data_IF_076583743123
#
_entry.id   IF_076583743123
#
_cell.length_a   1.000
_cell.length_b   1.000
_cell.length_c   1.000
_cell.angle_alpha   90.00
_cell.angle_beta   90.00
_cell.angle_gamma   90.00
#
_symmetry.space_group_name_H-M   'P 1'
#
loop_
_entity.id
_entity.type
_entity.pdbx_description
1 polymer ?
#
# COMPACT_ATOMS: atom_id res chain seq x y z
N UNK A 1 -41.99 21.04 -7.65
CA UNK A 1 -41.26 22.29 -7.23
C UNK A 1 -41.26 22.05 -5.74
N UNK A 2 -41.77 21.53 -4.62
CA UNK A 2 -41.43 21.16 -3.20
C UNK A 2 -40.68 20.18 -2.90
N UNK A 3 -39.92 18.95 -4.08
CA UNK A 3 -38.91 18.47 -3.11
C UNK A 3 -37.78 18.93 -3.99
N UNK A 4 -37.27 19.90 -5.57
CA UNK A 4 -36.23 20.62 -5.91
C UNK A 4 -35.37 21.71 -4.98
N UNK A 5 -36.81 22.44 -4.06
CA UNK A 5 -36.45 23.15 -3.31
C UNK A 5 -35.75 22.98 -2.07
N UNK A 6 -36.47 21.78 -1.42
CA UNK A 6 -35.72 20.64 -0.72
C UNK A 6 -34.29 20.60 -1.08
N UNK A 7 -34.27 20.00 -1.68
CA UNK A 7 -32.45 19.80 -2.40
C UNK A 7 -31.68 21.21 -2.65
N UNK A 8 -32.23 22.13 -2.98
CA UNK A 8 -31.44 23.21 -2.88
C UNK A 8 -31.29 23.67 -1.72
N UNK A 9 -32.14 23.51 -0.89
CA UNK A 9 -32.01 24.10 0.73
C UNK A 9 -31.10 23.44 1.40
N UNK A 10 -31.17 22.18 0.92
CA UNK A 10 -30.25 21.00 1.37
C UNK A 10 -28.76 21.37 1.56
N UNK A 11 -28.96 21.87 -0.33
CA UNK A 11 -26.95 21.77 -0.86
C UNK A 11 -26.74 22.94 -0.51
N UNK A 12 -27.19 24.44 -0.58
CA UNK A 12 -27.19 25.65 0.71
C UNK A 12 -26.76 25.42 1.49
N UNK A 13 -27.37 24.96 2.46
CA UNK A 13 -27.16 24.64 3.80
C UNK A 13 -25.53 23.74 4.07
N UNK A 14 -25.05 22.89 3.17
CA UNK A 14 -24.11 22.19 2.75
C UNK A 14 -22.99 23.32 2.67
N UNK A 15 -23.23 24.30 1.53
CA UNK A 15 -22.13 25.30 0.72
C UNK A 15 -22.08 25.84 1.70
N UNK A 16 -23.10 27.00 2.75
CA UNK A 16 -22.67 27.31 4.35
C UNK A 16 -21.93 26.91 5.20
N UNK A 17 -22.56 25.66 5.60
CA UNK A 17 -21.31 24.53 6.79
C UNK A 17 -20.00 24.53 6.12
N UNK A 18 -19.96 24.33 5.18
CA UNK A 18 -18.23 23.97 4.41
C UNK A 18 -17.57 25.32 4.58
N UNK A 19 -18.49 26.70 3.97
CA UNK A 19 -17.97 27.97 4.33
C UNK A 19 -17.51 28.08 5.37
N UNK A 20 -18.34 28.19 6.29
CA UNK A 20 -17.84 28.57 7.63
C UNK A 20 -17.08 27.97 8.36
N UNK A 21 -17.16 26.16 8.40
CA UNK A 21 -16.23 25.15 9.14
C UNK A 21 -14.84 24.79 8.71
N UNK A 22 -14.71 25.20 7.28
CA UNK A 22 -13.62 25.21 6.40
C UNK A 22 -12.20 25.69 6.87
N UNK A 23 -12.05 27.21 7.36
CA UNK A 23 -10.79 27.55 8.05
C UNK A 23 -10.13 27.19 9.22
N UNK A 24 -11.34 26.10 10.11
CA UNK A 24 -11.05 25.69 10.99
C UNK A 24 -10.81 24.46 11.21
N UNK A 25 -11.48 23.61 9.96
CA UNK A 25 -10.96 22.25 9.48
C UNK A 25 -9.10 22.49 8.96
N UNK A 26 -9.21 23.66 7.87
CA UNK A 26 -7.71 23.54 7.40
C UNK A 26 -6.48 23.78 8.92
N UNK A 27 -6.92 24.23 9.95
CA UNK A 27 -6.16 24.74 10.65
C UNK A 27 -6.02 23.50 11.74
N UNK A 28 -6.87 22.77 12.09
CA UNK A 28 -6.97 21.11 12.72
C UNK A 28 -6.18 20.53 11.90
N UNK A 29 -6.04 20.48 10.55
CA UNK A 29 -5.24 19.94 9.55
C UNK A 29 -4.03 20.28 9.49
N UNK A 30 -3.58 21.28 9.89
CA UNK A 30 -2.06 21.65 10.02
C UNK A 30 -1.55 21.42 11.01
N UNK A 31 -2.73 21.31 12.63
CA UNK A 31 -2.10 21.18 13.59
C UNK A 31 -2.11 19.71 13.88
N UNK A 32 -2.57 18.55 13.06
CA UNK A 32 -2.74 17.28 13.12
C UNK A 32 -1.35 17.11 12.20
N UNK A 33 -0.70 17.73 11.11
CA UNK A 33 0.43 17.19 10.23
C UNK A 33 1.73 17.16 10.97
N UNK A 34 1.46 18.62 11.88
CA UNK A 34 2.67 18.82 12.74
C UNK A 34 2.92 17.52 13.71
N UNK A 35 1.76 16.97 14.71
CA UNK A 35 1.68 15.80 15.32
C UNK A 35 2.47 14.65 14.52
N UNK A 36 1.43 14.34 13.39
CA UNK A 36 2.18 13.26 12.80
C UNK A 36 3.60 13.31 11.93
N UNK A 37 4.19 14.63 11.96
CA UNK A 37 5.37 14.32 11.59
C UNK A 37 6.32 14.08 12.76
N UNK A 38 5.78 14.90 13.85
CA UNK A 38 6.82 14.49 15.51
C UNK A 38 6.74 12.96 15.89
N UNK A 39 5.35 12.55 15.55
CA UNK A 39 5.27 10.95 15.98
C UNK A 39 6.15 10.33 15.46
N UNK A 40 6.03 10.09 13.66
CA UNK A 40 6.79 9.53 13.01
C UNK A 40 8.51 10.17 13.24
N UNK A 41 8.74 10.98 13.37
CA UNK A 41 10.35 11.65 13.80
C UNK A 41 10.84 10.81 15.21
N UNK A 42 9.88 11.05 16.35
CA UNK A 42 10.16 10.14 17.31
C UNK A 42 10.19 8.72 17.09
N UNK A 43 9.28 8.38 16.31
CA UNK A 43 9.43 6.70 16.10
C UNK A 43 10.89 6.38 15.06
N UNK A 44 11.17 7.18 14.27
CA UNK A 44 12.41 6.82 13.34
C UNK A 44 13.27 6.79 14.75
N UNK A 45 13.37 7.52 15.45
CA UNK A 45 14.58 7.64 16.56
C UNK A 45 14.50 6.30 17.77
N UNK A 46 13.16 6.17 17.75
CA UNK A 46 13.58 4.95 18.88
C UNK A 46 14.00 3.56 18.04
N UNK A 47 13.64 3.64 17.24
CA UNK A 47 13.51 2.54 15.74
C UNK A 47 15.34 2.31 16.03
N UNK A 48 15.82 3.41 15.48
CA UNK A 48 17.43 3.62 15.33
C UNK A 48 18.36 3.17 16.67
N UNK A 49 17.63 3.58 17.74
CA UNK A 49 18.46 3.40 19.25
C UNK A 49 17.86 1.93 19.27
N UNK A 50 16.69 1.58 19.08
CA UNK A 50 16.59 -0.14 19.50
C UNK A 50 17.27 -1.34 18.64
N UNK A 51 17.19 -0.81 17.46
CA UNK A 51 17.89 -1.53 16.72
C UNK A 51 19.76 -1.48 16.76
N UNK A 52 19.81 -0.23 17.70
CA UNK A 52 22.15 0.18 17.18
C UNK A 52 21.63 -1.11 18.32
N UNK A 53 20.67 -1.20 19.75
CA UNK A 53 21.51 -1.56 20.81
C UNK A 53 21.30 -3.19 20.71
N UNK A 54 20.63 -3.37 19.71
CA UNK A 54 20.18 -4.66 19.90
C UNK A 54 18.50 -4.98 21.12
N UNK A 55 18.29 -4.16 21.27
CA UNK A 55 16.89 -4.17 21.76
C UNK A 55 15.43 -4.24 21.25
N UNK A 56 15.52 -5.76 20.71
CA UNK A 56 14.11 -5.45 19.48
C UNK A 56 14.58 -7.34 19.88
N UNK A 57 13.41 -8.28 19.26
CA UNK A 57 13.10 -9.48 18.76
C UNK A 57 13.45 -9.26 17.38
N UNK A 58 13.78 -10.45 16.67
CA UNK A 58 14.22 -10.44 15.70
C UNK A 58 13.00 -11.40 14.86
N UNK A 59 12.56 -11.31 13.87
CA UNK A 59 11.34 -11.76 13.00
C UNK A 59 11.42 -13.50 12.63
N UNK A 60 10.39 -14.69 13.39
CA UNK A 60 11.29 -15.17 12.70
C UNK A 60 10.16 -15.38 11.48
N UNK A 61 10.37 -15.93 10.32
CA UNK A 61 9.78 -15.82 8.79
C UNK A 61 8.91 -17.34 8.57
N UNK A 62 9.80 -18.24 9.55
CA UNK A 62 9.09 -19.20 9.57
C UNK A 62 7.15 -19.68 10.28
N UNK A 63 7.30 -18.89 11.57
CA UNK A 63 5.79 -18.25 12.24
C UNK A 63 4.94 -18.28 11.32
N UNK A 64 5.31 -17.27 10.03
CA UNK A 64 4.25 -16.89 9.26
C UNK A 64 3.92 -17.66 8.12
N UNK A 65 4.30 -18.77 8.01
CA UNK A 65 4.50 -19.48 6.65
C UNK A 65 3.35 -20.86 7.03
N UNK A 66 2.78 -21.01 5.87
CA UNK A 66 2.12 -22.92 6.17
C UNK A 66 2.49 -23.67 6.08
N UNK A 67 4.06 -23.88 5.45
CA UNK A 67 5.11 -24.79 4.81
C UNK A 67 6.12 -24.08 5.69
N UNK A 68 7.17 -25.36 5.15
CA UNK A 68 8.61 -25.38 5.83
C UNK A 68 9.42 -24.00 5.04
N UNK A 69 9.63 -23.06 5.34
CA UNK A 69 10.47 -21.93 4.61
C UNK A 69 11.78 -22.19 4.30
N UNK A 70 12.94 -22.75 4.85
CA UNK A 70 13.65 -22.98 4.67
C UNK A 70 14.00 -23.95 3.14
N UNK A 71 12.75 -25.23 3.99
CA UNK A 71 12.82 -26.37 2.72
C UNK A 71 12.29 -25.63 1.21
N UNK A 72 11.48 -24.68 1.60
CA UNK A 72 11.29 -23.72 -0.17
C UNK A 72 12.38 -23.13 -0.41
N UNK A 73 12.72 -22.68 0.15
CA UNK A 73 14.30 -22.11 -0.56
C UNK A 73 15.17 -22.65 -0.77
N UNK A 74 15.73 -23.92 -0.14
CA UNK A 74 16.60 -24.92 -0.40
C UNK A 74 15.87 -25.51 -1.97
N UNK A 75 14.76 -26.19 -2.43
CA UNK A 75 14.00 -26.57 -3.07
C UNK A 75 13.88 -25.64 -4.40
N UNK A 76 14.15 -24.25 -3.89
CA UNK A 76 14.38 -22.86 -5.38
C UNK A 76 12.68 -22.57 -5.68
N UNK A 77 11.88 -22.56 -4.45
CA UNK A 77 10.33 -22.33 -4.67
C UNK A 77 10.47 -20.87 -5.15
N UNK A 78 9.56 -20.42 -6.59
CA UNK A 78 9.66 -18.81 -6.85
C UNK A 78 9.02 -18.16 -6.13
N UNK A 79 9.29 -17.05 -6.23
CA UNK A 79 8.45 -15.24 -5.83
C UNK A 79 6.80 -15.53 -6.03
N UNK A 80 6.28 -16.01 -6.99
CA UNK A 80 5.02 -15.89 -8.01
C UNK A 80 4.18 -17.11 -7.31
N UNK A 81 4.94 -17.88 -6.59
CA UNK A 81 4.47 -19.65 -5.75
C UNK A 81 4.07 -19.41 -4.95
N UNK A 82 4.16 -17.95 -3.84
CA UNK A 82 4.22 -18.06 -3.06
C UNK A 82 2.85 -16.54 -2.86
N UNK A 83 2.21 -16.64 -1.54
CA UNK A 83 0.94 -15.83 -1.45
C UNK A 83 1.24 -14.56 -0.49
N UNK A 84 1.37 -13.39 0.06
CA UNK A 84 1.67 -12.75 0.94
C UNK A 84 0.52 -11.79 1.20
N UNK A 85 0.36 -11.71 2.66
CA UNK A 85 -0.55 -11.01 3.33
C UNK A 85 -0.53 -8.80 2.97
N UNK A 86 -0.65 -8.69 2.63
CA UNK A 86 -0.82 -7.35 2.25
C UNK A 86 -1.83 -6.10 3.60
N UNK A 87 -1.27 -5.07 3.24
CA UNK A 87 -2.12 -3.82 4.31
C UNK A 87 -2.88 -3.34 2.97
N UNK A 88 -3.66 -2.88 3.12
CA UNK A 88 -4.31 -1.25 2.22
C UNK A 88 -4.31 -0.22 3.19
N UNK A 89 -4.14 0.84 2.73
CA UNK A 89 -3.85 2.09 3.29
C UNK A 89 -3.25 2.21 4.63
N UNK A 90 -1.66 1.82 4.73
CA UNK A 90 -1.24 0.62 5.88
C UNK A 90 -0.30 2.11 6.20
N UNK A 91 -0.52 3.41 5.87
CA UNK A 91 0.11 4.18 6.77
C UNK A 91 -1.13 5.29 7.70
N UNK A 92 -2.23 4.63 7.74
CA UNK A 92 -3.94 5.66 7.99
C UNK A 92 -3.98 5.19 9.34
N UNK A 93 -4.26 6.49 10.00
CA UNK A 93 -4.17 6.83 11.05
C UNK A 93 -5.70 7.25 11.46
N UNK A 94 -6.63 6.69 13.08
CA UNK A 94 -7.66 7.01 13.00
C UNK A 94 -8.26 8.78 13.39
N UNK A 95 -9.10 9.20 13.02
CA UNK A 95 -9.48 10.27 12.61
C UNK A 95 -9.87 10.56 14.41
N UNK A 96 -9.44 11.96 14.87
CA UNK A 96 -9.74 12.70 16.07
C UNK A 96 -11.49 12.50 15.88
N UNK A 97 -11.64 12.28 17.40
CA UNK A 97 -13.40 12.20 17.73
C UNK A 97 -14.26 13.26 16.75
N UNK A 98 -13.40 14.48 16.85
CA UNK A 98 -14.71 15.62 16.26
C UNK A 98 -14.34 15.48 14.90
N UNK A 99 -13.67 14.85 14.25
CA UNK A 99 -13.82 14.88 12.46
C UNK A 99 -14.41 13.61 12.37
N UNK A 100 -14.66 12.55 13.24
CA UNK A 100 -15.61 11.09 13.57
C UNK A 100 -16.83 11.31 13.40
N UNK A 101 -16.97 12.75 14.21
CA UNK A 101 -18.44 13.26 13.71
C UNK A 101 -18.86 13.75 13.21
N UNK A 102 -17.55 14.36 12.38
CA UNK A 102 -18.35 14.78 10.70
C UNK A 102 -18.15 14.30 9.95
N UNK A 103 -17.44 13.15 9.90
CA UNK A 103 -17.80 11.99 8.96
C UNK A 103 -19.38 11.31 9.20
N UNK A 104 -19.69 11.26 10.19
CA UNK A 104 -20.96 10.88 10.69
C UNK A 104 -22.35 12.18 10.49
N UNK A 105 -21.92 13.09 10.46
CA UNK A 105 -23.07 13.84 9.94
C UNK A 105 -22.63 14.30 8.25
N UNK A 106 -21.70 13.94 7.96
CA UNK A 106 -21.59 13.76 6.20
C UNK A 106 -22.26 12.71 5.63
N UNK A 107 -21.76 11.58 6.49
CA UNK A 107 -23.00 10.14 6.05
C UNK A 107 -24.07 10.20 6.26
N UNK A 108 -24.99 10.67 6.69
CA UNK A 108 -26.37 10.88 7.20
C UNK A 108 -26.88 12.16 6.08
N UNK A 109 -25.95 13.27 5.86
CA UNK A 109 -26.39 14.19 4.48
C UNK A 109 -26.15 13.62 3.36
N UNK A 110 -25.29 12.95 2.86
CA UNK A 110 -25.29 12.12 1.87
C UNK A 110 -26.03 10.75 1.48
N UNK A 111 -26.59 10.05 2.77
CA UNK A 111 -27.32 8.63 2.46
C UNK A 111 -26.13 7.97 2.30
N UNK A 112 -25.30 7.91 3.48
CA UNK A 112 -24.35 6.86 3.07
C UNK A 112 -23.35 7.13 1.88
N UNK A 113 -23.34 7.93 0.89
CA UNK A 113 -22.08 7.73 0.24
C UNK A 113 -20.82 7.78 0.73
N UNK A 114 -20.80 9.22 1.61
CA UNK A 114 -19.70 8.68 3.27
C UNK A 114 -20.15 8.45 3.82
N UNK A 115 -19.13 7.27 3.93
CA UNK A 115 -18.87 6.22 5.28
C UNK A 115 -18.23 6.42 6.21
N UNK A 116 -19.00 6.77 7.24
CA UNK A 116 -18.44 7.72 8.66
C UNK A 116 -17.69 6.65 9.48
N UNK A 117 -17.33 4.82 9.11
CA UNK A 117 -16.81 4.06 9.37
C UNK A 117 -15.09 4.85 9.23
N UNK A 118 -15.17 4.89 7.95
CA UNK A 118 -13.44 5.08 7.20
C UNK A 118 -12.84 6.33 8.34
N UNK A 119 -13.48 6.66 8.88
CA UNK A 119 -12.63 7.61 9.60
C UNK A 119 -12.32 6.74 10.85
N UNK A 120 -12.68 6.05 11.12
CA UNK A 120 -12.42 5.37 12.54
C UNK A 120 -11.37 3.64 11.95
N UNK A 121 -10.78 4.10 10.88
CA UNK A 121 -9.84 2.75 10.14
C UNK A 121 -8.05 3.50 10.51
N UNK A 122 -7.61 2.44 11.23
CA UNK A 122 -6.12 2.57 11.93
C UNK A 122 -5.55 1.57 11.41
N UNK A 123 -4.48 1.49 10.95
CA UNK A 123 -2.80 0.47 10.38
C UNK A 123 -2.20 0.74 11.67
N UNK A 124 -1.78 -0.21 12.10
CA UNK A 124 -0.61 0.09 12.93
C UNK A 124 0.75 0.45 12.20
N UNK A 125 1.87 0.86 12.99
CA UNK A 125 2.98 1.55 12.21
C UNK A 125 3.47 0.16 11.57
N UNK A 126 4.26 0.92 10.35
CA UNK A 126 4.64 -0.45 9.63
C UNK A 126 5.71 -1.20 9.98
N UNK A 127 6.62 -0.90 10.62
CA UNK A 127 7.29 -2.12 11.70
C UNK A 127 6.55 -2.46 12.14
N UNK A 128 5.69 -2.35 13.06
CA UNK A 128 4.53 -3.05 13.72
C UNK A 128 3.88 -3.94 13.01
N UNK A 129 3.34 -4.07 11.56
CA UNK A 129 2.69 -4.56 10.45
C UNK A 129 3.45 -5.39 10.19
N UNK A 130 5.08 -5.15 9.81
CA UNK A 130 5.96 -6.24 9.43
C UNK A 130 6.76 -7.06 10.61
N UNK A 131 6.34 -6.75 11.40
CA UNK A 131 6.31 -8.01 12.86
C UNK A 131 5.84 -8.97 13.06
N UNK A 132 4.30 -8.72 12.33
CA UNK A 132 3.22 -9.72 12.74
C UNK A 132 3.08 -10.09 11.06
N UNK A 133 3.86 -10.57 10.12
CA UNK A 133 4.11 -11.53 8.85
C UNK A 133 3.36 -10.32 7.54
N UNK A 134 2.96 -9.37 7.50
CA UNK A 134 2.88 -8.62 6.31
C UNK A 134 3.47 -8.46 5.63
N UNK A 135 3.66 -8.82 4.43
CA UNK A 135 4.67 -8.19 3.67
C UNK A 135 4.24 -7.71 2.16
N UNK A 136 3.45 -6.87 2.22
CA UNK A 136 3.14 -6.26 1.45
C UNK A 136 2.32 -4.90 1.93
N UNK A 137 2.99 -3.49 1.36
CA UNK A 137 1.95 -2.00 2.06
C UNK A 137 1.53 -1.57 1.48
N UNK A 138 0.55 -0.79 1.35
CA UNK A 138 0.17 0.29 0.34
C UNK A 138 0.23 1.93 1.08
N UNK A 139 0.84 2.54 0.33
CA UNK A 139 1.12 3.87 0.72
C UNK A 139 0.72 4.68 -0.40
N UNK A 140 -0.19 5.72 0.23
CA UNK A 140 -0.83 7.02 -0.73
C UNK A 140 0.00 8.15 -0.99
N UNK A 141 0.19 8.49 -2.19
CA UNK A 141 0.98 9.57 -2.29
C UNK A 141 0.81 10.76 -2.91
N UNK A 142 0.95 11.71 -2.18
CA UNK A 142 0.87 13.06 -2.82
C UNK A 142 1.97 14.02 -3.22
N UNK A 143 2.04 15.00 -3.69
CA UNK A 143 2.94 15.57 -3.85
C UNK A 143 3.17 16.73 -3.99
N UNK A 144 3.87 17.47 -2.69
CA UNK A 144 3.89 18.95 -2.07
C UNK A 144 5.48 19.52 -2.25
N UNK A 145 5.13 20.43 -3.05
CA UNK A 145 6.51 21.28 -3.72
C UNK A 145 6.51 22.34 -2.91
N UNK A 146 7.06 22.87 -1.75
CA UNK A 146 7.61 24.39 -1.27
C UNK A 146 8.97 24.72 -1.13
N UNK A 147 8.75 25.52 -1.56
CA UNK A 147 10.30 26.67 -1.83
C UNK A 147 11.39 26.14 -2.64
N UNK A 148 10.54 25.64 -3.87
CA UNK A 148 11.31 24.64 -4.98
C UNK A 148 12.21 23.49 -4.49
N UNK A 149 11.60 22.59 -3.62
CA UNK A 149 11.79 21.67 -3.06
C UNK A 149 10.60 20.45 -3.25
N UNK A 150 10.78 19.55 -3.67
CA UNK A 150 9.98 18.32 -3.85
C UNK A 150 9.95 17.28 -2.54
N UNK A 151 8.92 17.41 -2.05
CA UNK A 151 8.07 16.20 -0.79
C UNK A 151 7.28 15.55 -1.57
N UNK A 152 7.14 14.32 -0.85
CA UNK A 152 6.20 13.50 -0.99
C UNK A 152 5.30 13.11 0.51
N UNK A 153 4.34 13.03 0.36
CA UNK A 153 3.47 12.95 1.82
C UNK A 153 2.46 11.76 1.67
N UNK A 154 2.47 10.83 3.04
CA UNK A 154 1.14 9.73 2.68
C UNK A 154 0.04 10.23 2.77
N UNK A 155 -0.90 10.55 2.54
CA UNK A 155 -2.36 10.65 2.86
C UNK A 155 -3.02 10.51 1.76
N UNK A 156 -4.48 9.76 2.59
CA UNK A 156 -5.90 9.55 1.80
C UNK A 156 -6.39 10.67 1.07
N UNK A 157 -6.83 11.69 1.57
CA UNK A 157 -7.61 13.16 0.94
C UNK A 157 -7.53 13.90 2.26
N UNK A 158 -6.71 14.79 1.53
CA UNK A 158 -6.09 16.02 2.63
C UNK A 158 -7.52 17.49 2.48
N UNK A 159 -7.22 17.12 4.02
CA UNK A 159 -8.22 17.80 4.78
C UNK A 159 -8.93 17.04 5.20
N UNK A 160 -9.77 15.88 4.59
CA UNK A 160 -10.68 14.86 4.91
C UNK A 160 -10.70 14.01 5.64
N UNK A 161 -10.09 12.95 5.49
CA UNK A 161 -8.98 11.85 5.94
C UNK A 161 -7.38 11.77 5.99
N UNK A 162 -6.93 12.84 6.50
CA UNK A 162 -5.41 13.29 6.72
C UNK A 162 -4.32 12.45 8.06
N UNK A 163 -5.16 12.12 9.04
CA UNK A 163 -4.50 11.79 10.27
C UNK A 163 -3.55 10.14 9.35
N UNK A 164 -2.65 10.48 10.06
CA UNK A 164 -0.96 9.24 9.20
C UNK A 164 -0.19 8.62 10.02
N UNK A 165 0.13 7.50 10.09
CA UNK A 165 1.35 7.46 11.21
C UNK A 165 2.91 7.42 10.06
N UNK A 166 2.74 7.86 8.64
CA UNK A 166 3.61 8.01 7.72
C UNK A 166 3.55 9.27 6.88
N UNK A 167 3.46 10.69 7.73
CA UNK A 167 3.39 12.01 7.02
C UNK A 167 4.71 12.03 5.98
N UNK A 168 5.47 11.77 6.77
CA UNK A 168 6.69 12.17 5.14
C UNK A 168 7.24 10.18 4.62
N UNK A 169 7.11 10.58 3.33
CA UNK A 169 7.35 9.59 2.56
C UNK A 169 8.64 8.79 2.96
N UNK A 170 9.24 9.81 2.61
CA UNK A 170 10.91 9.20 3.32
C UNK A 170 11.48 8.66 4.72
N UNK A 171 10.63 8.98 5.35
CA UNK A 171 10.63 8.44 6.88
C UNK A 171 9.57 7.42 7.01
N UNK A 172 8.66 6.84 6.26
CA UNK A 172 7.80 5.54 5.93
C UNK A 172 9.01 4.71 5.40
N UNK A 173 10.07 5.31 3.84
CA UNK A 173 10.68 4.24 3.57
C UNK A 173 11.64 4.14 4.33
N UNK A 174 12.06 4.77 4.91
CA UNK A 174 13.79 5.08 6.37
C UNK A 174 12.91 3.83 7.61
N UNK A 175 11.84 3.82 8.18
CA UNK A 175 11.12 3.12 8.75
C UNK A 175 11.57 1.67 8.35
N UNK A 176 10.96 1.29 7.10
CA UNK A 176 11.01 -0.14 6.63
C UNK A 176 12.26 -0.39 6.43
N UNK A 177 13.13 0.05 5.87
CA UNK A 177 14.75 0.14 5.62
C UNK A 177 15.24 -0.20 6.72
N UNK A 178 15.04 0.62 8.05
CA UNK A 178 15.63 -0.04 9.67
C UNK A 178 15.34 -1.25 10.17
N UNK A 179 14.06 -1.46 9.64
CA UNK A 179 13.23 -2.68 9.76
C UNK A 179 14.01 -4.40 9.22
N UNK A 180 14.05 -4.03 7.84
CA UNK A 180 14.86 -4.55 6.91
C UNK A 180 16.41 -5.08 7.24
N UNK A 181 17.15 -3.89 7.94
CA UNK A 181 18.29 -3.98 8.15
C UNK A 181 18.30 -5.10 9.47
N UNK A 182 17.41 -4.40 10.37
CA UNK A 182 17.34 -5.42 11.63
C UNK A 182 17.48 -6.91 11.35
N UNK A 183 16.50 -7.37 10.51
CA UNK A 183 16.23 -8.85 9.87
C UNK A 183 16.63 -9.19 8.75
N UNK A 184 17.78 -9.23 8.24
CA UNK A 184 18.42 -9.35 7.24
C UNK A 184 17.88 -10.50 6.22
N UNK A 185 17.09 -11.48 6.84
CA UNK A 185 16.51 -12.84 6.39
C UNK A 185 15.07 -12.65 6.00
N UNK A 186 14.41 -11.37 5.84
CA UNK A 186 13.07 -11.66 6.11
C UNK A 186 12.89 -11.61 4.50
N UNK A 187 11.54 -12.31 4.61
CA UNK A 187 10.67 -13.06 3.29
C UNK A 187 10.12 -11.34 2.24
N UNK A 188 10.31 -11.75 1.03
CA UNK A 188 10.54 -9.80 0.28
C UNK A 188 9.09 -9.07 0.95
N UNK A 189 9.57 -7.70 0.81
CA UNK A 189 8.74 -6.50 1.45
C UNK A 189 8.06 -5.78 0.17
N UNK A 190 7.28 -6.00 -0.02
CA UNK A 190 6.33 -5.09 -1.71
C UNK A 190 5.78 -4.02 -0.77
N UNK A 191 6.58 -2.65 -1.37
CA UNK A 191 5.32 -1.50 -1.35
C UNK A 191 4.93 -0.70 -2.85
N UNK A 192 3.58 -0.82 -2.41
CA UNK A 192 3.02 -0.66 -3.51
C UNK A 192 2.06 1.35 -3.01
N UNK A 193 2.94 1.71 -4.05
CA UNK A 193 2.77 3.24 -4.35
C UNK A 193 1.51 3.89 -5.22
N UNK A 194 -0.01 4.51 -4.20
CA UNK A 194 -0.91 5.09 -5.05
C UNK A 194 -0.66 6.36 -4.99
N UNK A 195 -0.30 6.63 -6.82
CA UNK A 195 -0.17 8.54 -6.99
C UNK A 195 -2.18 8.69 -6.61
N UNK A 196 -1.79 9.91 -5.43
CA UNK A 196 -3.39 10.75 -5.48
C UNK A 196 -3.47 12.02 -6.38
N UNK A 197 -4.98 12.10 -6.46
CA UNK A 197 -4.97 13.06 -7.27
C UNK A 197 -5.36 14.40 -6.58
N UNK A 198 -4.97 15.29 -6.11
CA UNK A 198 -5.14 16.58 -5.41
C UNK A 198 -6.87 17.23 -5.73
N UNK A 199 -7.52 16.42 -4.52
CA UNK A 199 -9.09 16.67 -4.39
C UNK A 199 -9.56 17.74 -4.18
N UNK A 200 -8.87 18.84 -3.18
CA UNK A 200 -9.19 20.03 -2.71
C UNK A 200 -7.33 20.50 -2.67
N UNK A 201 -7.68 21.42 -3.80
CA UNK A 201 -6.48 22.34 -3.94
C UNK A 201 -5.60 23.33 -2.36
N UNK A 202 -4.40 22.39 -2.21
CA UNK A 202 -3.58 23.42 -1.51
C UNK A 202 -2.50 24.21 -2.41
N UNK A 203 -2.02 25.45 -2.54
CA UNK A 203 -1.30 26.28 -3.10
C UNK A 203 0.23 25.01 -3.60
N UNK A 204 0.62 24.57 -2.50
CA UNK A 204 1.57 23.77 -2.42
C UNK A 204 1.47 22.27 -2.72
N UNK A 205 0.26 22.01 -2.84
CA UNK A 205 0.25 20.54 -4.02
C UNK A 205 0.21 20.46 -5.19
N UNK A 206 0.65 19.34 -5.48
CA UNK A 206 0.88 19.30 -6.93
C UNK A 206 0.23 17.64 -7.76
N UNK A 207 -0.28 18.18 -8.77
CA UNK A 207 -0.66 16.70 -9.30
C UNK A 207 0.56 15.69 -9.33
N UNK A 208 0.54 14.79 -8.91
CA UNK A 208 1.19 13.57 -9.09
C UNK A 208 1.31 13.45 -10.83
N UNK A 209 3.12 13.56 -11.51
CA UNK A 209 3.50 13.48 -12.27
C UNK A 209 4.10 12.34 -12.25
N UNK A 210 4.76 11.65 -14.22
CA UNK A 210 5.70 11.05 -14.33
C UNK A 210 6.84 11.32 -13.93
N UNK A 211 7.23 12.72 -13.68
CA UNK A 211 8.77 13.43 -13.32
C UNK A 211 8.80 12.97 -12.00
N UNK A 212 7.50 13.07 -10.94
CA UNK A 212 7.66 12.85 -9.91
C UNK A 212 7.45 10.88 -9.48
N UNK A 213 7.07 10.45 -10.11
CA UNK A 213 7.38 9.09 -10.09
C UNK A 213 8.59 8.71 -10.33
N UNK A 214 9.44 9.20 -11.16
CA UNK A 214 10.81 8.90 -11.41
C UNK A 214 11.63 9.73 -9.84
N UNK A 215 11.56 10.63 -9.39
CA UNK A 215 11.74 11.45 -8.49
C UNK A 215 12.09 11.02 -7.25
N UNK A 216 10.47 10.52 -7.01
CA UNK A 216 10.09 9.27 -5.78
C UNK A 216 11.06 7.81 -5.76
N UNK A 217 10.69 7.07 -7.13
CA UNK A 217 11.84 6.14 -7.69
C UNK A 217 13.36 6.07 -7.12
N UNK A 218 14.06 7.19 -7.18
CA UNK A 218 15.45 7.72 -7.29
C UNK A 218 15.63 7.85 -5.69
N UNK A 219 14.57 8.44 -4.80
CA UNK A 219 14.69 8.59 -3.32
C UNK A 219 15.15 7.05 -2.44
N UNK A 220 13.69 6.66 -3.38
CA UNK A 220 13.52 5.20 -2.75
C UNK A 220 15.08 4.32 -2.69
N UNK A 221 15.76 4.15 -4.09
CA UNK A 221 17.22 3.46 -4.53
C UNK A 221 18.24 4.22 -3.85
N UNK A 222 18.14 5.46 -3.27
CA UNK A 222 19.10 5.81 -2.46
C UNK A 222 18.90 5.21 -1.07
N UNK A 223 17.39 5.18 0.00
CA UNK A 223 17.44 4.84 0.61
C UNK A 223 17.50 3.11 0.74
N UNK A 224 17.21 2.42 -0.46
CA UNK A 224 17.19 1.00 0.11
C UNK A 224 18.38 0.29 -0.40
N UNK A 225 19.14 1.14 -1.45
CA UNK A 225 20.84 0.68 -2.17
C UNK A 225 20.42 -0.99 -2.49
N UNK A 226 21.15 -1.13 -2.06
CA UNK A 226 21.29 -2.85 -2.42
C UNK A 226 19.95 -3.98 -2.73
N UNK A 227 19.41 -3.74 -1.35
CA UNK A 227 18.25 -4.44 -0.66
C UNK A 227 17.21 -3.82 -1.75
N UNK A 228 17.18 -3.22 -2.90
CA UNK A 228 15.80 -2.80 -3.62
C UNK A 228 16.14 -3.44 -4.65
N UNK A 229 15.41 -4.53 -5.21
CA UNK A 229 15.34 -4.98 -6.58
C UNK A 229 14.30 -4.49 -7.41
N UNK A 230 14.96 -3.66 -8.40
CA UNK A 230 14.29 -3.26 -9.46
C UNK A 230 14.31 -3.76 -10.53
N UNK A 231 13.19 -3.26 -11.16
CA UNK A 231 12.90 -4.02 -12.83
C UNK A 231 14.19 -4.82 -13.43
N UNK A 232 14.82 -4.20 -13.67
CA UNK A 232 15.77 -4.77 -14.35
C UNK A 232 17.03 -5.78 -13.32
N UNK A 233 17.01 -5.77 -12.28
CA UNK A 233 17.30 -6.63 -11.36
C UNK A 233 16.69 -8.43 -11.76
N UNK A 234 15.19 -7.90 -11.33
CA UNK A 234 14.24 -8.92 -11.56
C UNK A 234 14.57 -9.37 -13.37
N UNK A 235 14.52 -9.08 -14.24
CA UNK A 235 14.67 -9.30 -15.69
C UNK A 235 16.36 -9.82 -15.97
N UNK A 236 17.30 -9.76 -15.02
CA UNK A 236 18.44 -9.90 -15.30
C UNK A 236 19.05 -9.49 -17.13
N UNK A 237 19.46 -11.06 -17.38
CA UNK A 237 19.99 -10.97 -18.91
C UNK A 237 18.73 -11.11 -20.29
N UNK A 238 17.50 -10.95 -19.58
CA UNK A 238 16.56 -11.02 -20.40
C UNK A 238 15.84 -9.32 -21.03
N UNK A 239 15.16 -9.54 -22.37
CA UNK A 239 14.96 -8.22 -22.79
C UNK A 239 13.82 -7.49 -22.41
N UNK A 240 12.46 -8.31 -21.68
CA UNK A 240 11.35 -8.16 -21.08
C UNK A 240 11.56 -9.41 -19.76
N UNK A 241 10.40 -8.34 -19.05
CA UNK A 241 9.42 -8.96 -17.95
C UNK A 241 9.03 -10.57 -18.60
N UNK A 242 8.55 -10.28 -19.81
CA UNK A 242 7.37 -11.47 -20.28
C UNK A 242 8.61 -12.86 -20.65
N UNK A 243 9.74 -12.27 -21.32
CA UNK A 243 10.56 -12.93 -21.65
C UNK A 243 11.41 -13.85 -20.11
N UNK A 244 12.02 -13.01 -19.48
CA UNK A 244 11.97 -13.65 -18.13
C UNK A 244 11.49 -14.77 -17.54
N UNK A 245 10.11 -14.60 -17.52
CA UNK A 245 8.83 -14.97 -16.92
C UNK A 245 8.49 -16.67 -17.86
N UNK A 246 8.56 -16.96 -19.16
CA UNK A 246 8.46 -17.67 -20.19
C UNK A 246 9.64 -18.37 -19.75
N UNK A 247 10.87 -17.56 -19.91
CA UNK A 247 12.32 -18.71 -19.89
C UNK A 247 12.75 -19.42 -18.30
N UNK A 248 13.12 -18.22 -17.12
CA UNK A 248 13.84 -19.21 -16.34
C UNK A 248 12.60 -18.78 -14.99
N UNK A 249 11.51 -17.61 -15.64
CA UNK A 249 10.65 -17.27 -14.16
C UNK A 249 11.27 -16.09 -13.26
N UNK A 250 10.34 -16.65 -12.45
CA UNK A 250 10.52 -15.30 -11.26
C UNK A 250 11.59 -15.53 -10.31
N UNK A 251 12.68 -14.81 -9.72
CA UNK A 251 13.73 -15.34 -8.53
C UNK A 251 13.12 -16.18 -7.64
N UNK A 252 14.07 -16.79 -7.23
CA UNK A 252 13.45 -17.26 -5.92
C UNK A 252 13.22 -16.75 -4.45
N UNK A 253 12.39 -17.41 -3.64
CA UNK A 253 12.51 -16.90 -2.41
C UNK A 253 13.75 -16.62 -1.94
N UNK A 254 14.92 -17.75 -2.29
CA UNK A 254 16.26 -17.15 -1.71
C UNK A 254 16.94 -15.92 -1.94
N UNK A 255 16.40 -15.89 -3.22
CA UNK A 255 17.28 -14.45 -3.62
C UNK A 255 16.42 -13.89 -3.69
N UNK A 256 15.52 -13.06 -3.25
CA UNK A 256 14.40 -12.05 -2.68
C UNK A 256 14.57 -11.97 -1.32
N UNK A 257 14.72 -12.77 -0.53
CA UNK A 257 15.00 -12.72 0.64
C UNK A 257 15.96 -11.22 1.15
N UNK A 258 15.65 -10.16 2.30
CA UNK A 258 16.21 -9.32 2.48
C UNK A 258 16.23 -7.96 1.76
N UNK A 259 14.84 -8.14 0.40
CA UNK A 259 14.88 -7.26 -0.31
C UNK A 259 13.89 -6.92 -0.23
N UNK A 260 13.36 -5.15 -0.98
CA UNK A 260 12.37 -4.64 -1.08
C UNK A 260 12.25 -4.23 -2.80
N UNK A 261 11.12 -4.58 -2.93
CA UNK A 261 10.46 -4.16 -4.53
C UNK A 261 9.32 -2.92 -4.29
N UNK A 262 9.49 -1.80 -5.32
CA UNK A 262 8.29 -0.74 -5.64
C UNK A 262 6.98 -1.43 -6.50
N UNK A 263 5.92 -1.08 -6.37
CA UNK A 263 4.80 -0.79 -7.13
C UNK A 263 4.43 0.40 -7.28
N UNK A 264 4.32 0.88 -8.45
CA UNK A 264 3.19 2.14 -9.39
C UNK A 264 2.01 1.61 -9.36
N UNK A 265 0.83 1.64 -8.45
CA UNK A 265 -0.38 1.04 -8.92
C UNK A 265 -0.48 1.93 -9.98
N UNK A 266 -1.86 0.72 -10.73
CA UNK A 266 -2.47 1.54 -12.23
C UNK A 266 -3.36 2.83 -11.84
N UNK A 267 -2.93 3.78 -12.69
CA UNK A 267 -3.10 5.20 -12.59
C UNK A 267 -2.76 5.72 -14.10
N UNK A 268 -3.25 6.63 -14.76
CA UNK A 268 -2.76 7.35 -15.85
C UNK A 268 -1.25 7.79 -15.55
N UNK A 269 -1.08 7.84 -14.83
CA UNK A 269 0.80 8.40 -14.30
C UNK A 269 1.54 7.21 -14.78
N UNK A 270 1.10 5.79 -14.36
CA UNK A 270 1.89 4.49 -14.71
C UNK A 270 1.49 4.52 -16.84
N UNK A 271 1.27 4.34 -16.69
CA UNK A 271 0.63 4.68 -18.39
C UNK A 271 1.80 5.45 -19.07
N UNK A 272 1.83 6.13 -18.24
CA UNK A 272 3.06 7.91 -18.93
C UNK A 272 4.79 7.05 -18.07
N UNK A 273 4.47 6.55 -17.30
CA UNK A 273 5.96 5.79 -16.45
C UNK A 273 6.07 5.09 -17.32
N UNK A 274 5.47 3.96 -17.72
CA UNK A 274 6.24 3.02 -19.09
C UNK A 274 6.59 3.47 -20.35
N UNK A 275 5.69 4.50 -20.91
CA UNK A 275 5.94 5.09 -21.77
C UNK A 275 7.58 6.02 -22.42
N UNK A 276 8.18 6.03 -21.12
CA UNK A 276 9.34 6.48 -21.09
C UNK A 276 10.58 5.82 -21.59
N UNK A 277 10.35 4.56 -21.12
CA UNK A 277 10.99 3.16 -21.23
C UNK A 277 9.86 2.07 -21.45
N UNK A 278 9.75 1.35 -22.79
CA UNK A 278 8.83 0.26 -22.44
C UNK A 278 9.29 -1.17 -22.40
N UNK A 279 11.01 -1.40 -21.99
CA UNK A 279 11.77 -2.35 -21.10
C UNK A 279 11.30 -1.91 -20.49
N UNK A 280 10.95 -1.00 -19.07
CA UNK A 280 11.34 -0.82 -17.65
C UNK A 280 12.50 -1.36 -17.33
N UNK A 281 13.42 -1.14 -18.13
CA UNK A 281 14.48 -1.81 -17.20
C UNK A 281 15.42 -0.25 -16.61
N UNK A 282 15.05 0.81 -17.25
CA UNK A 282 15.97 2.00 -16.56
C UNK A 282 15.03 2.82 -15.52
N UNK A 283 13.80 2.14 -15.22
CA UNK A 283 13.00 2.27 -13.89
C UNK A 283 12.87 1.75 -13.02
N UNK A 284 12.40 2.21 -11.89
CA UNK A 284 12.87 2.10 -10.16
C UNK A 284 11.46 0.96 -10.03
N UNK A 285 10.35 1.26 -10.19
CA UNK A 285 9.68 0.66 -9.72
C UNK A 285 8.74 -0.20 -10.87
N UNK A 286 8.24 -1.02 -10.98
CA UNK A 286 7.25 -2.72 -11.33
C UNK A 286 6.09 -1.63 -11.94
N UNK A 287 5.39 -1.27 -12.83
CA UNK A 287 3.85 -1.04 -13.08
C UNK A 287 2.86 -2.01 -12.68
N UNK A 288 1.93 -2.14 -11.92
CA UNK A 288 0.93 -2.67 -11.53
C UNK A 288 -0.14 -2.32 -12.92
N UNK A 289 -0.61 -3.38 -13.57
CA UNK A 289 -1.73 -3.26 -14.70
C UNK A 289 -2.86 -3.41 -14.14
N UNK A 290 -3.15 -3.32 -15.74
CA UNK A 290 -5.17 -3.90 -15.52
C UNK A 290 -4.98 -5.29 -16.15
N UNK A 291 -5.73 -6.16 -15.88
CA UNK A 291 -5.96 -7.49 -16.68
C UNK A 291 -5.49 -7.27 -18.21
N UNK A 292 -6.21 -6.61 -18.92
CA UNK A 292 -6.09 -6.02 -20.60
C UNK A 292 -4.70 -6.27 -20.60
N UNK A 293 -3.66 -5.59 -19.87
CA UNK A 293 -2.33 -5.61 -20.50
C UNK A 293 -1.57 -6.60 -19.76
N UNK A 294 -2.25 -7.76 -20.03
CA UNK A 294 -1.35 -9.05 -19.33
C UNK A 294 -0.86 -9.46 -20.34
N UNK A 295 -0.23 -9.25 -21.26
CA UNK A 295 0.03 -9.87 -22.57
C UNK A 295 1.09 -9.27 -22.87
N UNK A 296 1.18 -7.85 -22.37
CA UNK A 296 2.25 -6.84 -22.76
C UNK A 296 4.03 -7.03 -22.48
N UNK A 297 4.94 -7.09 -22.99
CA UNK A 297 6.22 -7.56 -22.64
C UNK A 297 6.62 -6.90 -21.15
N UNK A 298 5.84 -5.81 -20.59
CA UNK A 298 6.24 -5.42 -19.58
C UNK A 298 5.49 -5.91 -18.53
N UNK A 299 4.59 -6.27 -18.56
CA UNK A 299 3.53 -6.94 -17.79
C UNK A 299 4.33 -8.11 -16.19
N UNK A 300 4.04 -7.99 -15.44
CA UNK A 300 3.99 -8.38 -14.20
C UNK A 300 3.37 -8.38 -12.66
N UNK A 301 3.02 -7.52 -12.46
CA UNK A 301 1.81 -7.29 -11.74
C UNK A 301 0.71 -6.91 -11.95
N UNK A 302 -0.71 -7.44 -11.58
CA UNK A 302 -1.90 -7.36 -12.22
C UNK A 302 -2.54 -6.90 -11.05
N UNK A 303 -3.69 -6.05 -10.99
CA UNK A 303 -4.46 -5.34 -10.04
C UNK A 303 -5.81 -6.04 -10.51
N UNK A 304 -6.31 -6.94 -9.36
CA UNK A 304 -7.49 -7.12 -9.76
C UNK A 304 -8.34 -7.81 -8.33
N UNK A 305 -9.29 -6.16 -8.49
CA UNK A 305 -9.97 -6.27 -7.05
C UNK A 305 -11.31 -6.93 -6.84
N UNK A 306 -11.65 -7.31 -7.42
CA UNK A 306 -13.26 -7.28 -7.78
C UNK A 306 -13.49 -8.51 -7.62
N UNK A 307 -14.40 -9.66 -6.51
CA UNK A 307 -14.44 -10.98 -6.56
C UNK A 307 -15.00 -11.51 -7.58
N UNK A 308 -15.61 -10.97 -8.56
CA UNK A 308 -15.71 -11.89 -10.02
C UNK A 308 -15.54 -11.77 -10.60
N UNK A 309 -13.91 -10.73 -10.91
CA UNK A 309 -13.36 -10.66 -12.00
C UNK A 309 -12.13 -11.95 -11.14
N UNK A 310 -11.39 -11.84 -10.28
CA UNK A 310 -10.40 -12.72 -9.34
C UNK A 310 -11.41 -14.00 -10.04
N UNK A 311 -12.25 -14.81 -9.56
CA UNK A 311 -12.80 -16.16 -10.22
C UNK A 311 -12.40 -16.05 -11.41
N UNK A 312 -12.90 -14.99 -12.69
CA UNK A 312 -12.92 -15.92 -13.91
C UNK A 312 -11.06 -15.43 -14.76
N UNK A 313 -9.89 -14.95 -14.38
CA UNK A 313 -9.54 -14.43 -14.47
C UNK A 313 -8.07 -14.77 -14.08
N UNK A 314 -8.18 -15.62 -12.83
CA UNK A 314 -6.99 -15.86 -12.06
C UNK A 314 -6.15 -16.66 -12.77
N UNK A 315 -6.98 -17.65 -13.54
CA UNK A 315 -5.92 -19.32 -13.58
C UNK A 315 -5.62 -18.44 -14.84
N UNK A 316 -6.44 -17.68 -16.02
CA UNK A 316 -5.06 -17.24 -16.93
C UNK A 316 -3.82 -16.46 -16.58
N UNK A 317 -3.76 -16.23 -15.71
CA UNK A 317 -2.99 -14.88 -14.95
C UNK A 317 -1.73 -15.32 -14.43
N UNK A 318 -2.52 -16.46 -13.73
CA UNK A 318 -1.40 -17.54 -13.38
C UNK A 318 -0.51 -18.66 -14.04
N UNK A 319 -1.00 -18.96 -14.83
CA UNK A 319 -0.80 -19.75 -15.83
C UNK A 319 0.36 -18.82 -16.92
N UNK A 320 0.20 -17.95 -17.14
CA UNK A 320 1.17 -16.47 -17.45
C UNK A 320 2.26 -16.04 -16.85
N UNK A 321 2.06 -17.09 -15.39
CA UNK A 321 3.16 -16.78 -13.97
C UNK A 321 3.41 -15.08 -13.66
N UNK A 322 2.30 -14.52 -14.43
CA UNK A 322 1.81 -13.18 -13.78
C UNK A 322 1.92 -13.22 -12.40
N UNK A 323 2.16 -12.13 -11.32
CA UNK A 323 1.44 -11.76 -10.12
C UNK A 323 0.13 -11.06 -9.77
N UNK A 324 -0.50 -11.39 -9.09
CA UNK A 324 -1.99 -10.94 -8.39
C UNK A 324 -1.86 -10.28 -7.43
N UNK A 325 -2.39 -8.85 -7.68
CA UNK A 325 -2.91 -8.15 -6.33
C UNK A 325 -4.07 -8.30 -6.16
N UNK A 326 -4.68 -8.33 -5.14
CA UNK A 326 -6.19 -8.40 -5.09
C UNK A 326 -6.49 -7.71 -3.52
N UNK A 327 -7.39 -7.95 -3.06
CA UNK A 327 -8.21 -6.98 -2.04
C UNK A 327 -9.51 -8.09 -1.14
N UNK A 328 -8.86 -8.45 0.09
CA UNK A 328 -10.14 -9.52 0.33
C UNK A 328 -11.50 -8.94 0.85
N UNK A 329 -10.93 -7.59 1.49
CA UNK A 329 -11.81 -6.46 2.02
C UNK A 329 -12.34 -4.91 1.68
N UNK A 330 -12.93 -4.22 2.18
CA UNK A 330 -12.77 -2.78 2.63
C UNK A 330 -13.49 -3.16 4.46
N UNK A 331 -12.77 -1.86 4.64
CA UNK A 331 -13.24 -0.90 6.07
C UNK A 331 -14.49 -0.92 6.16
N UNK A 332 -15.72 -1.07 7.04
CA UNK A 332 -16.85 -1.06 7.47
C UNK A 332 -17.38 -1.40 6.43
N UNK A 333 -17.32 -2.62 5.19
CA UNK A 333 -17.92 -3.53 4.49
C UNK A 333 -17.71 -4.91 4.17
N UNK A 334 -16.87 -5.56 5.25
CA UNK A 334 -16.31 -6.98 5.04
C UNK A 334 -17.21 -7.71 4.79
N UNK A 335 -17.03 -8.50 3.66
CA UNK A 335 -18.26 -9.93 3.46
C UNK A 335 -16.89 -11.12 3.60
N UNK A 336 -17.08 -12.25 4.05
CA UNK A 336 -16.84 -13.41 4.33
C UNK A 336 -16.57 -14.11 2.69
N UNK A 337 -17.74 -13.76 2.30
CA UNK A 337 -17.71 -14.75 1.04
C UNK A 337 -16.70 -14.02 0.02
N UNK A 338 -16.16 -12.64 -0.05
CA UNK A 338 -15.11 -12.18 -1.14
C UNK A 338 -14.11 -12.09 -0.45
N UNK A 339 -14.37 -12.39 0.83
CA UNK A 339 -12.64 -12.85 1.66
C UNK A 339 -12.03 -13.99 1.38
N UNK A 340 -12.85 -14.96 1.53
CA UNK A 340 -12.75 -15.97 1.12
C UNK A 340 -12.52 -16.36 -0.61
N UNK A 341 -12.76 -15.71 -1.39
CA UNK A 341 -12.57 -15.96 -2.78
C UNK A 341 -11.21 -14.82 -3.01
N UNK A 342 -10.73 -13.79 -2.61
CA UNK A 342 -9.73 -13.40 -2.60
C UNK A 342 -8.63 -14.31 -1.98
N UNK A 343 -8.94 -14.85 -0.75
CA UNK A 343 -7.56 -15.73 0.35
C UNK A 343 -7.28 -17.41 -1.04
N UNK A 344 -8.10 -17.64 -1.69
CA UNK A 344 -8.34 -19.12 -2.11
C UNK A 344 -8.13 -18.99 -3.90
N UNK A 345 -8.16 -17.44 -3.99
CA UNK A 345 -7.39 -17.25 -5.30
C UNK A 345 -6.09 -17.76 -6.12
N UNK A 346 -5.37 -18.24 -5.37
CA UNK A 346 -3.92 -17.81 -5.69
C UNK A 346 -2.87 -16.44 -5.88
N UNK A 347 -4.08 -15.50 -5.69
CA UNK A 347 -3.41 -14.27 -5.69
C UNK A 347 -1.99 -14.18 -5.01
N UNK A 348 -0.64 -13.94 -5.16
CA UNK A 348 0.24 -13.71 -4.80
C UNK A 348 0.78 -12.38 -3.52
N UNK A 349 -0.28 -11.36 -3.79
CA UNK A 349 -0.82 -10.28 -2.62
C UNK A 349 -1.76 -10.33 -2.52
N UNK A 350 -2.30 -10.36 -1.42
CA UNK A 350 -3.82 -10.33 -0.80
C UNK A 350 -3.72 -9.36 0.17
N UNK A 351 -4.43 -8.06 0.37
CA UNK A 351 -4.45 -6.79 1.61
C UNK A 351 -5.95 -6.60 1.70
N UNK A 352 -5.56 -6.43 2.93
CA UNK A 352 -6.69 -6.66 3.78
C UNK A 352 -6.63 -5.08 4.20
N UNK A 353 -7.96 -4.77 5.12
CA UNK A 353 -8.21 -3.67 6.17
C UNK A 353 -8.25 -4.41 7.58
N UNK A 354 -7.71 -5.38 7.56
CA UNK A 354 -8.33 -6.24 8.93
C UNK A 354 -6.90 -7.41 9.42
N UNK A 355 -5.65 -6.79 9.16
CA UNK A 355 -4.64 -7.50 9.37
C UNK A 355 -4.62 -7.83 10.53
N UNK A 356 -3.29 -9.13 11.13
CA UNK A 356 -3.17 -9.09 12.79
C UNK A 356 -2.65 -7.74 13.07
N UNK A 357 -2.90 -7.70 14.23
CA UNK A 357 -2.73 -6.65 15.22
C UNK A 357 -1.56 -6.57 16.29
N UNK A 358 -0.90 -5.97 16.86
CA UNK A 358 -0.20 -5.76 18.07
C UNK A 358 -1.00 -5.78 19.16
N UNK A 359 -1.81 -4.85 18.91
CA UNK A 359 -3.02 -4.85 20.25
C UNK A 359 -4.41 -5.64 19.55
N UNK A 360 -4.33 -6.59 20.09
CA UNK A 360 -5.53 -7.51 19.59
C UNK A 360 -6.73 -7.12 20.04
N UNK A 361 -6.69 -5.87 21.32
CA UNK A 361 -7.95 -5.31 21.86
C UNK A 361 -8.68 -4.71 21.10
N UNK A 362 -7.51 -3.98 19.65
CA UNK A 362 -7.97 -3.16 18.93
C UNK A 362 -8.31 -3.53 17.18
N UNK A 363 -8.15 -5.07 17.59
CA UNK A 363 -8.82 -6.23 16.59
C UNK A 363 -10.60 -6.21 16.92
N UNK A 364 -11.10 -5.77 15.62
CA UNK A 364 -12.43 -5.46 15.36
C UNK A 364 -12.63 -7.74 14.86
N UNK A 365 -11.72 -7.51 13.92
CA UNK A 365 -11.37 -8.89 13.10
C UNK A 365 -10.37 -9.13 12.83
N UNK A 366 -9.56 -10.28 12.42
CA UNK A 366 -7.97 -10.41 11.99
C UNK A 366 -8.51 -11.31 10.09
N UNK A 367 -7.99 -11.17 9.05
CA UNK A 367 -7.86 -11.64 8.00
C UNK A 367 -6.50 -12.03 7.75
N UNK A 368 -6.71 -13.82 7.66
CA UNK A 368 -5.27 -14.39 7.76
C UNK A 368 -5.99 -15.71 6.48
N UNK A 369 -4.34 -15.95 6.37
CA UNK A 369 -4.49 -17.49 5.21
C UNK A 369 -5.19 -18.51 6.36
N UNK A 370 -5.21 -19.67 5.73
CA UNK A 370 -5.83 -21.13 6.75
C UNK A 370 -4.97 -20.97 7.82
N UNK A 371 -5.64 -21.47 8.95
CA UNK A 371 -4.34 -21.59 9.92
C UNK A 371 -3.76 -20.29 10.83
N UNK A 372 -4.74 -19.21 9.80
CA UNK A 372 -3.71 -18.00 11.05
C UNK A 372 -2.37 -17.68 10.31
N UNK A 373 -1.38 -18.10 9.19
CA UNK A 373 -0.63 -17.41 8.54
C UNK A 373 -1.04 -16.62 7.65
N UNK A 374 0.01 -15.39 7.46
CA UNK A 374 -0.44 -14.57 6.45
C UNK A 374 0.86 -14.66 5.47
N UNK A 375 1.52 -15.98 5.48
CA UNK A 375 2.29 -16.60 4.00
C UNK A 375 1.60 -17.51 3.22
N UNK A 376 1.22 -18.02 2.51
CA UNK A 376 0.98 -19.13 1.99
C UNK A 376 1.97 -19.85 0.49
N UNK A 377 1.66 -20.88 0.36
CA UNK A 377 1.99 -21.49 -0.96
C UNK A 377 1.21 -21.48 -1.76
N UNK A 378 0.67 -20.66 -2.96
CA UNK A 378 -0.27 -20.71 -4.20
C UNK A 378 -0.30 -22.22 -4.14
N UNK A 379 -1.83 -22.49 -4.28
CA UNK A 379 -2.31 -23.86 -4.81
C UNK A 379 -2.90 -23.84 -6.40
#
# INVERSE_FOLDING_TARGET
>A
MKYMTKYISALLSLVLCFVFTYPAMIKQVQGQKQIDIQEQLDRIEHLEKDYKSGNYTKVDENSFCDFDLDKACADGVKYNEVSFLGTHNSYQKECVPARQKLFRDASTVTFGLVKAEKAKFSADYLTDQLNLGVRSVELDVETVVSDGKTSFVCSHAPVLDSPTHCYDFALALKEIKLWSDANPNHLPVTIIIEPKKVFIPDKNMHYFSCAYANELGEQAKLIFGDTLITPADMMGNHSSLKEMREADGWMTLSETRGHVMLLLHDTTVTDKYIAQDTSIKSQVMFPMLRYDSRDKDYASFLLINKPKDIQTQADEVLEKKLIIRTRSDNYGSYKETDSQIALNSGAQIVSTDYPPKADLSKAERVVTFNGGYTVSIVK
#
